data_IF_999801802292
#
_entry.id   IF_999801802292
#
_cell.length_a   1.000
_cell.length_b   1.000
_cell.length_c   1.000
_cell.angle_alpha   90.00
_cell.angle_beta   90.00
_cell.angle_gamma   90.00
#
_symmetry.space_group_name_H-M   'P 1'
#
loop_
_entity.id
_entity.type
_entity.pdbx_description
1 polymer ?
#
# COMPACT_ATOMS: atom_id res chain seq x y z
N UNK A 1 -12.92 10.56 1.05
CA UNK A 1 -12.71 11.60 2.39
C UNK A 1 -11.08 11.11 2.22
N UNK A 2 -10.17 12.36 2.28
CA UNK A 2 -8.87 12.20 2.41
C UNK A 2 -8.17 13.22 3.12
N UNK A 3 -7.09 12.84 3.79
CA UNK A 3 -6.37 13.45 5.09
C UNK A 3 -4.70 13.34 4.43
N UNK A 4 -4.11 14.52 4.46
CA UNK A 4 -2.40 15.11 4.77
C UNK A 4 -2.63 14.27 2.95
N UNK A 5 -3.08 14.40 2.27
CA UNK A 5 -3.64 14.25 0.77
C UNK A 5 -2.80 15.46 -0.12
N UNK A 6 -1.71 15.30 -0.82
CA UNK A 6 -1.57 16.67 -1.88
C UNK A 6 -2.27 16.66 -2.82
N UNK A 7 -3.22 17.62 -3.13
CA UNK A 7 -4.20 18.17 -4.67
C UNK A 7 -3.78 17.78 -5.65
N UNK A 8 -4.82 17.39 -6.19
CA UNK A 8 -4.12 16.41 -7.39
C UNK A 8 -3.78 17.54 -8.70
N UNK A 9 -2.94 17.24 -9.36
CA UNK A 9 -2.52 18.05 -10.39
C UNK A 9 -2.05 16.86 -12.07
N UNK A 10 -1.52 17.14 -13.10
CA UNK A 10 -1.53 16.46 -13.82
C UNK A 10 0.26 16.23 -13.99
N UNK A 11 0.46 14.79 -14.60
CA UNK A 11 1.87 13.91 -14.38
C UNK A 11 2.81 15.08 -14.38
N UNK A 12 3.68 14.69 -13.13
CA UNK A 12 4.41 15.38 -12.76
C UNK A 12 6.23 14.61 -12.89
N UNK A 13 7.40 14.38 -13.48
CA UNK A 13 8.19 13.82 -13.41
C UNK A 13 9.80 14.44 -12.67
N UNK A 14 9.65 15.65 -12.46
CA UNK A 14 10.53 16.52 -11.49
C UNK A 14 11.42 16.40 -12.55
N UNK A 15 11.82 16.87 -13.84
CA UNK A 15 13.14 16.97 -14.83
C UNK A 15 13.92 17.90 -14.86
N UNK A 16 15.53 18.12 -14.68
CA UNK A 16 16.20 19.13 -14.38
C UNK A 16 16.72 19.79 -15.34
N UNK A 17 16.48 18.99 -16.77
CA UNK A 17 17.36 19.83 -18.23
C UNK A 17 15.39 19.93 -18.51
N UNK A 18 15.44 20.58 -19.57
CA UNK A 18 14.31 20.40 -21.10
C UNK A 18 14.99 19.16 -21.95
N UNK A 19 16.07 18.81 -22.22
CA UNK A 19 16.14 17.91 -23.00
C UNK A 19 16.11 16.66 -22.61
N UNK A 20 16.33 16.36 -20.91
CA UNK A 20 15.41 15.17 -20.02
C UNK A 20 13.84 15.22 -20.12
N UNK A 21 13.62 16.23 -20.34
CA UNK A 21 11.88 16.13 -20.34
C UNK A 21 11.30 15.62 -21.92
N UNK A 22 12.35 16.40 -22.76
CA UNK A 22 11.48 16.15 -24.24
C UNK A 22 12.07 14.61 -24.54
N UNK A 23 13.10 13.89 -24.07
CA UNK A 23 13.65 12.10 -24.09
C UNK A 23 12.74 11.24 -23.27
N UNK A 24 11.88 12.07 -22.00
CA UNK A 24 11.67 11.13 -21.03
C UNK A 24 13.16 10.69 -20.32
N UNK A 25 13.81 10.72 -19.94
CA UNK A 25 15.28 10.17 -19.28
C UNK A 25 14.84 11.02 -17.98
N UNK A 26 15.85 10.64 -17.21
CA UNK A 26 16.44 11.28 -15.57
C UNK A 26 15.54 12.16 -14.85
N UNK A 27 14.11 11.49 -15.08
CA UNK A 27 13.11 12.55 -13.39
C UNK A 27 12.99 11.64 -12.27
N UNK A 28 13.21 12.43 -11.50
CA UNK A 28 13.45 12.28 -10.02
C UNK A 28 12.30 11.62 -9.44
N UNK A 29 11.98 10.51 -9.94
CA UNK A 29 10.73 9.52 -9.72
C UNK A 29 11.44 8.12 -9.59
N UNK A 30 11.19 7.74 -8.21
CA UNK A 30 12.31 5.99 -8.15
C UNK A 30 10.58 5.14 -8.07
N UNK A 31 10.58 4.15 -8.74
CA UNK A 31 9.31 3.68 -8.88
C UNK A 31 9.76 2.36 -7.22
N UNK A 32 8.60 2.34 -6.52
CA UNK A 32 8.53 0.61 -5.74
C UNK A 32 7.67 0.20 -6.05
N UNK A 33 7.35 -0.12 -7.36
CA UNK A 33 7.06 -1.42 -7.59
C UNK A 33 7.99 -2.44 -6.86
N UNK A 34 7.18 -3.85 -7.22
CA UNK A 34 8.25 -5.25 -6.51
C UNK A 34 7.10 -6.02 -5.46
N UNK A 35 8.18 -6.71 -5.09
CA UNK A 35 7.27 -7.93 -4.00
C UNK A 35 7.60 -7.00 -2.27
N UNK A 36 6.26 -7.01 -2.06
CA UNK A 36 6.46 -6.30 -1.00
C UNK A 36 5.76 -7.48 -0.26
N UNK A 37 6.03 -6.99 1.22
CA UNK A 37 5.66 -7.92 2.35
C UNK A 37 4.69 -7.65 2.60
N UNK A 38 3.37 -8.38 2.36
CA UNK A 38 1.72 -8.79 2.65
C UNK A 38 1.19 -9.62 3.50
N UNK A 39 0.19 -9.33 4.25
CA UNK A 39 -0.72 -9.87 5.46
C UNK A 39 -2.24 -9.50 5.35
N UNK A 40 -3.15 -10.56 4.65
CA UNK A 40 -4.55 -10.43 5.23
C UNK A 40 -4.94 -10.45 6.60
N UNK A 41 -5.77 -9.70 7.19
CA UNK A 41 -6.75 -9.82 8.06
C UNK A 41 -7.91 -9.85 7.66
N UNK A 42 -8.97 -10.25 9.12
CA UNK A 42 -10.08 -10.66 8.82
C UNK A 42 -10.80 -8.79 9.30
N UNK A 43 -10.24 -8.25 10.01
CA UNK A 43 -10.78 -6.47 10.37
C UNK A 43 -9.62 -5.77 10.60
N UNK A 44 -9.76 -4.58 10.30
CA UNK A 44 -8.88 -3.57 10.44
C UNK A 44 -8.45 -3.48 12.29
N UNK A 45 -9.04 -4.40 12.74
CA UNK A 45 -9.05 -4.16 14.80
C UNK A 45 -8.01 -5.46 14.71
N UNK A 46 -8.54 -6.33 14.12
CA UNK A 46 -7.45 -7.56 14.15
C UNK A 46 -5.66 -7.35 13.72
N UNK A 47 -5.42 -5.94 13.39
CA UNK A 47 -4.11 -5.68 12.92
C UNK A 47 -3.72 -5.47 14.12
N UNK A 48 -2.13 -6.06 14.10
CA UNK A 48 -1.44 -6.04 15.74
C UNK A 48 -0.52 -4.70 15.53
N UNK A 49 -0.27 -4.06 16.65
CA UNK A 49 0.14 -2.55 16.23
C UNK A 49 2.01 -3.08 15.87
N UNK A 50 2.57 -3.95 15.90
CA UNK A 50 3.65 -4.35 15.34
C UNK A 50 4.11 -4.73 14.14
N UNK A 51 2.70 -4.77 13.62
CA UNK A 51 2.57 -4.53 12.02
C UNK A 51 3.49 -2.61 11.55
N UNK A 52 3.47 -1.78 12.55
CA UNK A 52 4.10 -0.30 12.57
C UNK A 52 5.66 -0.61 13.37
N UNK A 53 5.87 -1.71 13.59
CA UNK A 53 7.69 -1.56 13.78
C UNK A 53 8.30 -1.41 13.00
N UNK A 54 9.29 -0.46 12.82
CA UNK A 54 10.04 0.44 12.02
C UNK A 54 11.22 -0.98 11.88
N UNK A 55 11.62 -2.37 12.66
CA UNK A 55 12.66 -2.85 12.66
C UNK A 55 11.81 -4.15 12.52
N UNK A 56 11.92 -4.79 11.51
CA UNK A 56 11.06 -6.05 11.05
C UNK A 56 12.32 -6.93 9.88
N UNK A 57 11.93 -8.74 10.42
CA UNK A 57 12.44 -9.43 9.06
C UNK A 57 12.15 -8.80 7.49
N UNK A 58 13.19 -8.33 6.87
CA UNK A 58 12.97 -8.26 5.55
C UNK A 58 13.21 -9.33 4.38
N UNK A 59 13.16 -10.60 5.06
CA UNK A 59 13.10 -11.46 4.66
C UNK A 59 11.17 -11.91 4.50
N UNK A 60 11.53 -12.30 2.57
CA UNK A 60 9.95 -12.58 2.21
C UNK A 60 10.51 -13.94 1.94
N UNK A 61 8.73 -14.94 2.68
CA UNK A 61 8.94 -16.51 2.56
C UNK A 61 9.01 -16.95 4.36
N UNK A 62 8.41 -16.54 5.56
CA UNK A 62 7.98 -17.01 6.36
C UNK A 62 6.88 -17.93 5.93
N UNK A 63 6.81 -19.48 5.84
CA UNK A 63 5.97 -20.58 5.78
C UNK A 63 5.43 -20.60 7.64
N UNK A 64 4.36 -20.73 8.51
CA UNK A 64 4.69 -21.03 9.27
C UNK A 64 3.33 -22.27 9.15
N UNK A 65 4.12 -23.44 9.05
CA UNK A 65 3.09 -25.00 9.56
C UNK A 65 3.40 -24.87 11.37
N UNK A 66 2.14 -24.97 12.01
CA UNK A 66 2.28 -25.23 13.30
C UNK A 66 2.50 -24.72 14.60
N UNK A 67 2.88 -23.39 14.36
CA UNK A 67 3.28 -22.56 15.56
C UNK A 67 2.73 -21.41 16.11
N UNK A 68 2.21 -20.95 15.25
CA UNK A 68 1.34 -19.38 15.26
C UNK A 68 2.13 -18.18 14.82
N UNK A 69 3.67 -18.52 14.03
CA UNK A 69 4.16 -17.39 14.12
C UNK A 69 3.18 -16.90 12.38
N UNK A 70 3.09 -15.35 12.34
CA UNK A 70 2.84 -14.46 11.29
C UNK A 70 3.68 -14.69 10.46
N UNK A 71 3.03 -14.99 8.82
CA UNK A 71 4.06 -15.17 8.03
C UNK A 71 3.71 -14.12 6.43
N UNK A 72 4.63 -13.12 6.65
CA UNK A 72 4.54 -12.20 5.77
C UNK A 72 4.70 -13.17 3.83
N UNK A 73 3.99 -12.27 3.22
CA UNK A 73 3.65 -13.70 1.66
C UNK A 73 4.40 -12.38 0.81
N UNK A 74 5.55 -12.74 0.03
CA UNK A 74 5.51 -12.17 -1.05
C UNK A 74 4.56 -11.28 -1.60
N UNK A 75 4.13 -10.37 -1.88
CA UNK A 75 3.12 -9.64 -2.35
C UNK A 75 3.58 -8.63 -3.69
N UNK A 76 3.49 -8.80 -5.22
CA UNK A 76 4.08 -7.97 -5.98
C UNK A 76 3.11 -7.18 -6.36
N UNK A 77 3.37 -5.84 -6.49
CA UNK A 77 2.76 -4.59 -6.27
C UNK A 77 3.45 -3.72 -7.64
N UNK A 78 2.04 -3.41 -8.78
CA UNK A 78 0.55 -3.32 -7.75
C UNK A 78 0.07 -5.05 -7.96
N UNK A 79 -1.14 -5.11 -7.30
CA UNK A 79 -1.70 -6.01 -7.78
C UNK A 79 -3.14 -6.29 -6.38
N UNK A 80 -4.37 -7.12 -7.12
CA UNK A 80 -5.55 -7.28 -6.49
C UNK A 80 -5.03 -8.33 -5.30
N UNK A 81 -4.99 -8.64 -4.11
CA UNK A 81 -4.42 -9.47 -3.32
C UNK A 81 -5.74 -10.93 -3.89
N UNK A 82 -6.74 -10.74 -4.10
CA UNK A 82 -7.61 -12.12 -4.54
C UNK A 82 -7.58 -12.53 -5.74
N UNK A 83 -6.52 -12.70 -6.32
CA UNK A 83 -5.74 -13.06 -7.45
C UNK A 83 -4.82 -13.78 -6.99
N UNK A 84 -4.28 -13.77 -5.55
CA UNK A 84 -3.37 -14.32 -5.63
C UNK A 84 -3.25 -15.66 -4.86
N UNK A 85 -2.65 -16.92 -5.42
CA UNK A 85 -3.06 -18.22 -5.00
C UNK A 85 -2.96 -18.46 -3.20
N UNK A 86 -1.83 -17.64 -2.68
CA UNK A 86 -1.67 -17.87 -0.94
C UNK A 86 -2.76 -16.82 -0.62
N UNK A 87 -3.34 -16.36 -1.39
CA UNK A 87 -4.40 -15.10 -0.41
C UNK A 87 -5.87 -16.03 -0.17
N UNK A 88 -6.20 -16.00 0.98
CA UNK A 88 -7.21 -17.06 1.40
C UNK A 88 -8.04 -16.05 1.11
N UNK A 89 -8.97 -15.23 0.12
CA UNK A 89 -10.02 -14.17 -0.20
C UNK A 89 -10.27 -14.46 -1.51
N UNK A 90 -11.86 -14.64 -1.84
CA UNK A 90 -12.50 -14.45 -2.91
C UNK A 90 -12.84 -13.38 -3.48
N UNK A 91 -12.63 -13.11 -4.63
CA UNK A 91 -13.29 -12.25 -5.87
C UNK A 91 -14.57 -12.10 -5.74
N UNK A 92 -15.53 -11.02 -5.25
CA UNK A 92 -17.18 -10.97 -5.17
C UNK A 92 -17.67 -10.44 -6.05
N UNK A 93 -17.94 -10.99 -7.31
CA UNK A 93 -18.71 -10.53 -8.22
C UNK A 93 -20.90 -10.45 -7.59
N UNK A 94 -20.99 -8.91 -8.31
CA UNK A 94 -22.46 -8.67 -7.53
C UNK A 94 -22.70 -7.67 -9.02
N UNK A 95 -24.15 -7.65 -8.96
CA UNK A 95 -24.91 -6.81 -10.21
C UNK A 95 -25.19 -5.62 -9.63
N UNK A 96 -26.33 -5.84 -8.89
CA UNK A 96 -26.92 -4.49 -8.67
C UNK A 96 -26.45 -4.21 -6.59
N UNK A 97 -26.94 -5.42 -6.25
CA UNK A 97 -26.83 -5.33 -4.66
C UNK A 97 -25.42 -5.57 -4.22
N UNK A 98 -25.12 -4.30 -3.30
CA UNK A 98 -24.01 -4.21 -2.18
C UNK A 98 -23.12 -5.34 -1.65
N UNK A 99 -22.19 -5.76 -1.74
CA UNK A 99 -21.78 -7.58 -1.51
C UNK A 99 -21.64 -7.34 0.27
N UNK A 100 -22.06 -6.88 0.91
CA UNK A 100 -22.65 -6.27 2.04
C UNK A 100 -23.67 -5.91 2.55
N UNK A 101 -24.47 -5.37 3.89
CA UNK A 101 -25.73 -5.15 4.20
C UNK A 101 -25.44 -3.58 3.56
N UNK A 102 -26.58 -3.16 3.25
CA UNK A 102 -26.76 -1.93 2.90
C UNK A 102 -27.26 -0.68 3.98
N UNK A 103 -26.82 -0.92 5.04
CA UNK A 103 -27.12 0.47 6.02
C UNK A 103 -26.07 1.60 6.28
N UNK A 104 -26.00 2.77 5.00
CA UNK A 104 -24.41 3.58 5.02
C UNK A 104 -24.79 4.61 6.01
N UNK A 105 -23.77 5.25 6.82
CA UNK A 105 -22.69 4.72 6.28
C UNK A 105 -21.45 3.70 7.10
N UNK A 106 -22.63 2.46 6.66
CA UNK A 106 -21.60 1.71 7.88
C UNK A 106 -21.30 0.62 6.72
N UNK A 107 -20.03 -0.23 7.42
CA UNK A 107 -19.63 -1.07 6.75
C UNK A 107 -19.33 -2.71 7.93
N UNK A 108 -19.52 -3.48 7.36
CA UNK A 108 -19.12 -4.82 8.11
C UNK A 108 -18.19 -4.52 8.91
N UNK A 109 -18.13 -5.24 10.14
CA UNK A 109 -17.29 -5.56 11.19
C UNK A 109 -15.87 -6.44 10.60
N UNK A 110 -16.55 -7.34 9.83
CA UNK A 110 -15.39 -8.45 9.26
C UNK A 110 -15.12 -7.59 7.91
N UNK A 111 -14.04 -6.73 7.98
CA UNK A 111 -13.44 -6.21 6.93
C UNK A 111 -12.44 -6.57 6.27
N UNK A 112 -12.07 -6.97 5.53
CA UNK A 112 -10.88 -8.09 5.28
C UNK A 112 -9.63 -6.44 5.05
N UNK A 113 -8.49 -6.88 5.80
CA UNK A 113 -7.72 -5.86 5.80
C UNK A 113 -6.18 -6.65 5.59
N UNK A 114 -5.78 -5.79 3.78
CA UNK A 114 -4.64 -6.19 3.63
C UNK A 114 -3.31 -5.30 3.62
N UNK A 115 -2.26 -5.54 5.24
CA UNK A 115 -1.32 -4.73 5.28
C UNK A 115 0.07 -5.32 4.47
N UNK A 116 0.44 -4.32 3.63
CA UNK A 116 1.70 -4.19 3.08
C UNK A 116 2.85 -3.15 3.56
N UNK A 117 3.84 -4.16 3.54
CA UNK A 117 4.95 -3.40 4.45
C UNK A 117 6.31 -3.39 2.65
N UNK A 118 7.34 -2.33 3.16
CA UNK A 118 8.43 -2.07 2.44
C UNK A 118 9.31 -1.54 2.69
N UNK A 119 10.58 -1.65 2.64
CA UNK A 119 11.90 -1.28 2.97
C UNK A 119 12.38 -0.48 1.54
N UNK A 120 13.03 0.30 1.49
CA UNK A 120 13.47 0.91 0.84
C UNK A 120 14.97 2.21 0.71
N UNK A 121 15.84 2.06 0.33
CA UNK A 121 16.91 2.82 0.47
C UNK A 121 16.68 4.46 -0.65
N UNK A 122 16.41 5.35 0.32
CA UNK A 122 16.92 6.55 -0.47
C UNK A 122 18.01 7.61 0.07
N UNK A 123 18.38 8.25 -0.95
CA UNK A 123 19.79 8.85 -0.97
C UNK A 123 19.59 9.99 -1.59
N UNK A 124 19.53 10.90 -0.91
CA UNK A 124 18.58 12.18 -1.31
C UNK A 124 19.86 13.45 -1.82
N UNK A 125 20.07 13.58 -2.85
CA UNK A 125 20.93 14.62 -3.29
C UNK A 125 20.98 16.37 -3.18
N UNK A 126 19.88 16.33 -2.65
CA UNK A 126 19.98 18.02 -2.07
C UNK A 126 18.71 17.40 -0.48
N UNK A 127 19.41 17.93 0.20
CA UNK A 127 18.14 17.76 1.46
C UNK A 127 17.08 19.22 1.21
N UNK A 128 17.00 19.95 0.98
CA UNK A 128 16.17 20.92 0.49
C UNK A 128 14.55 20.54 -0.53
N UNK A 129 15.03 19.57 -1.14
CA UNK A 129 14.19 19.04 -2.17
C UNK A 129 12.70 18.31 -1.32
N UNK A 130 11.71 18.88 -2.05
CA UNK A 130 10.55 18.09 -0.94
C UNK A 130 10.39 16.61 -1.77
N UNK A 131 9.97 15.88 -0.74
CA UNK A 131 9.76 14.26 -1.21
C UNK A 131 8.26 14.01 -1.40
N UNK A 132 7.75 13.62 -1.84
CA UNK A 132 6.50 12.67 -2.23
C UNK A 132 6.44 11.32 -2.51
N UNK A 133 5.21 10.10 -1.65
CA UNK A 133 5.01 9.09 -2.34
C UNK A 133 3.80 9.16 -2.98
N UNK A 134 3.86 8.68 -4.29
CA UNK A 134 2.66 8.20 -4.86
C UNK A 134 1.76 7.04 -5.44
N UNK A 135 0.87 6.77 -4.57
CA UNK A 135 -0.01 5.50 -4.61
C UNK A 135 -1.11 6.12 -5.81
N UNK A 136 -0.32 5.07 -6.74
CA UNK A 136 -2.07 5.87 -8.43
C UNK A 136 -3.05 4.71 -8.43
N UNK A 137 -3.35 3.72 -6.88
CA UNK A 137 -4.32 3.58 -6.59
C UNK A 137 -4.39 2.64 -5.33
N UNK A 138 -5.40 2.65 -4.86
CA UNK A 138 -5.23 1.49 -3.44
C UNK A 138 -7.18 2.02 -3.08
N UNK A 139 -7.68 0.24 -2.91
CA UNK A 139 -8.88 0.06 -3.33
C UNK A 139 -9.39 -0.44 -1.72
N UNK A 140 -10.31 -0.49 -1.35
CA UNK A 140 -11.05 0.99 -1.28
C UNK A 140 -10.48 2.18 -0.25
N UNK A 141 -10.15 2.12 0.17
CA UNK A 141 -9.37 3.14 1.35
C UNK A 141 -7.74 2.16 2.21
N UNK A 142 -7.32 3.59 1.93
CA UNK A 142 -5.35 2.95 2.53
C UNK A 142 -5.58 4.02 3.72
N UNK A 143 -4.50 3.54 4.93
CA UNK A 143 -3.81 4.07 5.50
C UNK A 143 -2.80 4.03 5.21
N UNK A 144 -1.59 4.94 5.54
CA UNK A 144 0.08 5.08 5.17
C UNK A 144 0.68 5.66 5.95
N UNK A 145 1.25 4.85 6.82
CA UNK A 145 2.52 5.30 7.69
C UNK A 145 4.01 5.02 7.21
N UNK A 146 4.99 5.38 7.56
CA UNK A 146 6.45 5.65 6.90
C UNK A 146 7.04 5.91 8.20
N UNK A 147 8.25 5.40 8.40
CA UNK A 147 8.92 4.79 9.61
C UNK A 147 8.15 4.97 10.97
N UNK A 148 7.10 4.05 11.36
CA UNK A 148 6.27 4.17 12.37
C UNK A 148 5.35 5.48 12.70
N UNK A 149 5.62 6.80 11.91
CA UNK A 149 4.34 7.51 11.97
C UNK A 149 3.48 7.49 10.87
N UNK A 150 2.60 7.99 11.18
CA UNK A 150 0.90 7.68 10.30
C UNK A 150 0.97 9.38 9.73
N UNK A 151 1.00 9.18 8.25
CA UNK A 151 0.99 10.45 7.44
C UNK A 151 -0.15 10.68 6.52
N UNK A 152 -1.30 9.99 6.92
CA UNK A 152 -2.19 9.89 5.91
C UNK A 152 -3.42 9.00 5.45
N UNK A 153 -4.41 9.27 4.96
CA UNK A 153 -5.76 8.60 4.38
C UNK A 153 -6.09 8.70 3.27
N UNK A 154 -6.86 8.09 2.64
CA UNK A 154 -7.43 8.17 1.12
C UNK A 154 -8.13 7.25 1.35
N UNK A 155 -9.66 8.00 0.73
CA UNK A 155 -10.72 6.60 0.09
C UNK A 155 -11.53 7.83 -0.72
N UNK A 156 -11.59 6.96 -1.74
CA UNK A 156 -12.07 7.42 -3.09
C UNK A 156 -13.27 6.85 -3.79
#
# INVERSE_FOLDING_TARGET
MKLNTLAPHSPLHSYRHQTDASNGTQGSRVSLNGDWQFQLFSSPESVPESVLDMVFSTKINAVVEGNGEISWLAMPVPSNWQLHDQVNDNPIYTNIKYPFPDTPPFVPIDNPTGCYRHCFEWQPTDMNESMRIVFEGGNSACHVWCNGQWIGYSQD
#
